data_IF_212745673401
#
_entry.id   IF_212745673401
#
_cell.length_a   1.000
_cell.length_b   1.000
_cell.length_c   1.000
_cell.angle_alpha   90.00
_cell.angle_beta   90.00
_cell.angle_gamma   90.00
#
_symmetry.space_group_name_H-M   'P 1'
#
loop_
_entity.id
_entity.type
_entity.pdbx_description
1 polymer ?
#
# COMPACT_ATOMS: atom_id res chain seq x y z
N UNK A 1 -6.15 -1.16 16.70
CA UNK A 1 -5.21 -1.01 15.78
C UNK A 1 -5.39 -2.00 14.26
N UNK A 2 -6.13 -1.27 13.30
CA UNK A 2 -6.59 -2.02 12.30
C UNK A 2 -5.51 -2.71 11.31
N UNK A 3 -5.54 -3.79 10.86
CA UNK A 3 -5.04 -4.37 9.74
C UNK A 3 -4.25 -3.69 8.76
N UNK A 4 -5.50 -2.78 7.91
CA UNK A 4 -4.74 -2.05 7.06
C UNK A 4 -3.88 -1.27 7.49
N UNK A 5 -4.02 -0.37 8.82
CA UNK A 5 -2.69 0.44 9.30
C UNK A 5 -1.62 0.04 9.36
N UNK A 6 -1.32 -1.44 10.12
CA UNK A 6 -0.31 -2.18 10.08
C UNK A 6 0.66 -2.03 8.46
N UNK A 7 -0.28 -2.85 7.33
CA UNK A 7 -0.24 -2.79 6.68
C UNK A 7 0.52 -1.36 5.62
N UNK A 8 -0.16 -0.19 5.68
CA UNK A 8 0.49 0.68 5.56
C UNK A 8 1.86 1.10 5.78
N UNK A 9 2.13 1.08 7.40
CA UNK A 9 3.33 1.27 7.85
C UNK A 9 4.22 0.31 7.32
N UNK A 10 3.96 -0.83 7.25
CA UNK A 10 5.00 -1.75 6.50
C UNK A 10 5.14 -1.14 5.30
N UNK A 11 4.54 -0.78 4.41
CA UNK A 11 4.43 0.03 2.91
C UNK A 11 5.45 1.00 3.11
N UNK A 12 5.48 1.62 4.20
CA UNK A 12 5.38 2.83 4.39
C UNK A 12 7.63 2.50 4.57
N UNK A 13 7.29 1.87 5.69
CA UNK A 13 8.72 1.07 6.18
C UNK A 13 10.07 0.73 4.88
N UNK A 14 9.34 -0.70 3.89
CA UNK A 14 9.44 -1.23 3.05
C UNK A 14 10.37 -0.02 1.70
N UNK A 15 9.40 1.18 1.55
CA UNK A 15 9.82 2.74 0.98
C UNK A 15 10.83 3.25 1.39
N UNK A 16 10.78 3.30 2.57
CA UNK A 16 11.93 4.03 3.55
C UNK A 16 13.28 3.09 3.18
N UNK A 17 13.25 2.05 3.41
CA UNK A 17 14.68 1.10 3.17
C UNK A 17 15.03 0.74 2.07
N UNK A 18 13.93 1.45 0.48
CA UNK A 18 14.60 1.56 -0.77
C UNK A 18 15.17 3.21 -1.04
N UNK A 19 14.64 4.18 -0.39
CA UNK A 19 15.09 5.63 -0.44
C UNK A 19 13.60 5.97 -1.52
N UNK A 20 13.16 5.22 -1.69
CA UNK A 20 11.72 5.73 -2.13
C UNK A 20 10.60 6.40 -1.70
N UNK A 21 9.86 7.29 -2.01
CA UNK A 21 8.87 8.37 -1.66
C UNK A 21 7.92 7.38 -1.65
N UNK A 22 6.76 7.36 -0.47
CA UNK A 22 5.55 7.18 0.36
C UNK A 22 4.57 7.82 -0.03
N UNK A 23 3.37 7.84 -0.92
CA UNK A 23 2.28 8.85 -0.48
C UNK A 23 0.96 7.89 -0.20
N UNK A 24 0.34 8.50 0.19
CA UNK A 24 -1.44 7.63 0.23
C UNK A 24 -2.40 8.44 -0.23
N UNK A 25 -3.26 8.60 -1.28
CA UNK A 25 -4.42 8.91 -1.53
C UNK A 25 -5.63 8.46 -0.89
N UNK A 26 -6.26 8.97 -0.17
CA UNK A 26 -7.14 8.19 0.42
C UNK A 26 -8.37 9.14 -0.34
N UNK A 27 -8.33 10.11 -1.13
CA UNK A 27 -10.07 10.50 -1.97
C UNK A 27 -10.41 10.18 -3.24
N UNK A 28 -9.55 9.23 -3.68
CA UNK A 28 -9.61 8.51 -4.83
C UNK A 28 -10.46 7.49 -5.03
N UNK A 29 -10.90 6.67 -3.95
CA UNK A 29 -11.72 5.46 -3.72
C UNK A 29 -13.44 5.35 -3.24
N UNK A 30 -14.14 4.78 -4.73
CA UNK A 30 -15.32 4.64 -4.20
C UNK A 30 -15.52 3.29 -3.34
N UNK A 31 -16.72 3.71 -2.11
CA UNK A 31 -16.01 2.82 -1.02
C UNK A 31 -15.39 2.11 -0.26
N UNK A 32 -14.16 3.23 0.14
CA UNK A 32 -13.05 3.54 0.85
C UNK A 32 -12.02 2.72 0.56
N UNK A 33 -11.91 2.83 -0.69
CA UNK A 33 -10.29 2.14 -1.08
C UNK A 33 -9.58 2.95 -0.71
N UNK A 34 -7.94 3.09 -1.00
CA UNK A 34 -6.71 4.14 -0.74
C UNK A 34 -6.13 3.63 -1.59
N UNK A 35 -5.44 4.59 -2.67
CA UNK A 35 -4.19 4.35 -3.73
C UNK A 35 -3.08 4.77 -2.58
N UNK A 36 -2.26 3.71 -3.11
CA UNK A 36 -0.66 3.95 -2.32
C UNK A 36 -0.15 3.87 -3.65
N UNK A 37 0.88 4.71 -3.47
CA UNK A 37 2.51 5.54 -4.56
C UNK A 37 3.46 5.34 -3.68
N UNK A 38 4.28 4.32 -4.08
CA UNK A 38 5.75 4.21 -3.80
C UNK A 38 6.92 4.38 -5.20
N UNK A 39 7.18 5.32 -4.89
CA UNK A 39 8.73 6.26 -6.35
C UNK A 39 6.93 6.52 -7.27
N UNK A 40 7.58 6.33 -8.55
CA UNK A 40 6.99 6.18 -9.92
C UNK A 40 5.71 5.33 -9.63
N UNK A 41 5.84 3.74 -8.84
CA UNK A 41 4.78 2.99 -8.92
C UNK A 41 3.28 3.56 -7.81
N UNK A 42 1.82 2.51 -8.17
CA UNK A 42 1.06 2.73 -7.21
C UNK A 42 0.28 1.76 -7.32
N UNK A 43 -0.65 1.51 -6.56
CA UNK A 43 -1.40 0.49 -6.67
C UNK A 43 -2.81 1.09 -5.45
N UNK A 44 -3.55 0.25 -5.80
CA UNK A 44 -5.17 0.61 -4.49
C UNK A 44 -5.14 -0.66 -3.79
N UNK A 45 -5.20 -0.01 -2.67
CA UNK A 45 -5.38 -0.80 -1.33
C UNK A 45 -7.00 -0.62 -1.27
N UNK A 46 -7.55 -2.11 -0.97
CA UNK A 46 -9.19 -2.35 -0.50
C UNK A 46 -9.32 -2.42 0.34
N UNK A 47 -10.67 -1.53 0.85
CA UNK A 47 -11.15 -0.93 2.72
C UNK A 47 -11.12 -2.08 3.05
N UNK A 48 -11.18 -3.72 2.49
CA UNK A 48 -11.69 -4.97 3.31
C UNK A 48 -10.04 -5.03 3.84
N UNK A 49 -9.77 -6.25 4.98
CA UNK A 49 -8.74 -6.87 5.35
C UNK A 49 -8.02 -7.43 3.92
N UNK A 50 -6.76 -7.06 4.20
CA UNK A 50 -5.44 -7.12 3.11
C UNK A 50 -5.19 -8.85 3.68
N UNK A 51 -5.57 -10.00 2.42
CA UNK A 51 -4.94 -11.28 2.94
C UNK A 51 -3.66 -11.29 2.20
N UNK A 52 -3.02 -11.95 2.65
CA UNK A 52 -1.42 -12.53 2.67
C UNK A 52 -1.65 -12.39 0.90
N UNK A 53 -2.24 -13.10 0.24
CA UNK A 53 -1.96 -13.02 -1.17
C UNK A 53 -1.94 -11.80 -1.91
N UNK A 54 -3.31 -11.18 -1.39
CA UNK A 54 -3.45 -9.82 -1.52
C UNK A 54 -1.83 -8.96 -1.38
N UNK A 55 -1.86 -9.02 -0.45
CA UNK A 55 -0.61 -8.12 -0.22
C UNK A 55 0.17 -8.23 -0.66
N UNK A 56 1.07 -9.46 -0.96
CA UNK A 56 2.08 -10.19 -1.97
C UNK A 56 1.94 -9.32 -3.32
N UNK A 57 0.80 -9.58 -4.25
CA UNK A 57 0.53 -8.82 -4.74
C UNK A 57 0.12 -7.66 -5.41
N UNK A 58 -0.01 -6.61 -4.24
CA UNK A 58 0.35 -5.62 -4.08
C UNK A 58 2.24 -4.88 -3.83
N UNK A 59 2.41 -5.57 -2.85
CA UNK A 59 4.04 -5.75 -2.87
C UNK A 59 4.81 -5.94 -4.42
N UNK A 60 4.36 -6.54 -5.01
CA UNK A 60 4.58 -7.28 -5.97
C UNK A 60 4.49 -5.60 -7.37
N UNK A 61 3.58 -5.81 -6.95
CA UNK A 61 2.90 -4.28 -7.85
C UNK A 61 3.31 -3.07 -7.86
N UNK A 62 3.76 -2.59 -6.46
CA UNK A 62 4.81 -2.05 -6.06
C UNK A 62 6.46 -2.03 -6.21
N UNK A 63 6.82 -3.46 -6.54
CA UNK A 63 8.45 -3.36 -6.87
C UNK A 63 8.99 -3.46 -5.89
N UNK A 64 8.19 -3.55 -4.49
CA UNK A 64 8.49 -4.31 -3.27
C UNK A 64 8.64 -6.09 -3.24
N UNK A 65 9.81 -5.94 -2.73
CA UNK A 65 10.25 -8.00 -2.48
C UNK A 65 9.37 -8.69 -1.48
#
# INVERSE_FOLDING_TARGET
MDKRDRFNAELREEAKALGLSFRVNKSKGKGGHVTVFIGDRFTTLPSREIDPKTASKIRKGLGLK
#
